data_IF_757295461415
#
_entry.id   IF_757295461415
#
_cell.length_a   1.000
_cell.length_b   1.000
_cell.length_c   1.000
_cell.angle_alpha   90.00
_cell.angle_beta   90.00
_cell.angle_gamma   90.00
#
_symmetry.space_group_name_H-M   'P 1'
#
loop_
_entity.id
_entity.type
_entity.pdbx_description
1 polymer ?
#
# COMPACT_ATOMS: atom_id res chain seq x y z
N UNK A 1 5.77 -29.89 78.10
CA UNK A 1 5.85 -30.61 76.24
C UNK A 1 4.41 -29.39 75.99
N UNK A 2 4.39 -28.70 75.06
CA UNK A 2 5.05 -28.32 73.52
C UNK A 2 5.62 -27.18 73.09
N UNK A 3 6.90 -27.11 72.23
CA UNK A 3 6.82 -25.97 71.76
C UNK A 3 6.51 -26.16 69.86
N UNK A 4 5.47 -25.20 69.77
CA UNK A 4 5.22 -25.42 68.21
C UNK A 4 6.40 -23.86 68.20
N UNK A 5 7.25 -25.01 66.62
CA UNK A 5 7.66 -24.03 65.65
C UNK A 5 6.99 -24.00 64.37
N UNK A 6 6.88 -22.18 64.11
CA UNK A 6 6.46 -21.72 63.28
C UNK A 6 7.47 -21.42 62.21
N UNK A 7 7.87 -22.14 61.11
CA UNK A 7 8.40 -22.46 59.84
C UNK A 7 7.78 -21.26 59.15
N UNK A 8 8.48 -20.10 58.95
CA UNK A 8 8.28 -19.08 57.76
C UNK A 8 8.80 -19.60 56.46
N UNK A 9 7.69 -19.94 55.57
CA UNK A 9 8.43 -20.03 53.96
C UNK A 9 8.66 -18.72 53.63
N UNK A 10 9.57 -17.88 53.31
CA UNK A 10 9.79 -16.96 52.31
C UNK A 10 9.73 -17.84 50.94
N UNK A 11 8.98 -17.21 50.29
CA UNK A 11 8.92 -17.75 48.70
C UNK A 11 9.72 -16.19 48.20
N UNK A 12 11.21 -16.74 47.83
CA UNK A 12 11.84 -15.75 46.91
C UNK A 12 11.18 -16.14 45.59
N UNK A 13 10.58 -14.86 45.23
CA UNK A 13 10.48 -14.65 43.51
C UNK A 13 11.43 -14.07 43.18
N UNK A 14 12.58 -15.23 42.82
CA UNK A 14 12.87 -14.68 41.75
C UNK A 14 12.20 -14.21 40.52
N UNK A 15 12.48 -12.96 39.94
CA UNK A 15 11.99 -12.70 38.76
C UNK A 15 13.04 -12.69 38.17
N UNK A 16 13.10 -13.66 37.12
CA UNK A 16 13.95 -14.12 36.01
C UNK A 16 13.69 -13.02 34.90
N UNK A 17 14.63 -11.90 35.42
CA UNK A 17 14.82 -10.78 34.12
C UNK A 17 15.53 -11.65 32.69
N UNK A 18 14.79 -11.96 31.74
CA UNK A 18 14.85 -12.07 30.93
C UNK A 18 15.65 -10.76 30.08
N UNK A 19 16.48 -11.37 29.47
CA UNK A 19 17.73 -10.36 29.08
C UNK A 19 17.34 -10.06 27.75
N UNK A 20 16.90 -8.09 27.59
CA UNK A 20 16.84 -7.84 25.89
C UNK A 20 17.82 -8.65 25.02
N UNK A 21 17.06 -8.71 23.54
CA UNK A 21 17.86 -9.14 22.32
C UNK A 21 18.41 -7.50 21.73
N UNK A 22 17.09 -6.91 22.29
CA UNK A 22 17.91 -5.45 21.23
C UNK A 22 16.60 -4.71 22.36
N UNK A 23 17.13 -3.52 22.12
CA UNK A 23 16.33 -1.84 22.57
C UNK A 23 16.42 -1.11 21.81
N UNK A 24 15.39 -0.43 21.77
CA UNK A 24 15.22 0.75 20.68
C UNK A 24 14.40 1.89 21.44
N UNK A 25 15.22 3.39 20.78
CA UNK A 25 13.93 4.29 20.47
C UNK A 25 13.22 4.69 19.43
N UNK A 26 12.55 4.83 19.56
CA UNK A 26 11.72 5.43 18.89
C UNK A 26 11.83 6.92 18.73
N UNK A 27 11.91 7.93 18.00
CA UNK A 27 12.23 9.20 17.56
C UNK A 27 10.76 9.37 17.25
N UNK A 28 9.59 10.49 17.79
CA UNK A 28 9.05 11.08 16.63
C UNK A 28 9.55 11.73 15.85
N UNK A 29 10.45 12.62 15.60
CA UNK A 29 10.71 13.98 14.84
C UNK A 29 10.25 15.20 15.23
N UNK A 30 10.26 15.80 14.21
CA UNK A 30 9.62 17.32 14.18
C UNK A 30 8.21 17.05 14.38
N UNK A 31 7.44 15.91 14.13
CA UNK A 31 5.63 15.75 13.77
C UNK A 31 5.26 14.99 14.94
N UNK A 32 4.35 15.73 15.60
CA UNK A 32 3.21 14.73 16.53
C UNK A 32 2.93 13.34 15.76
N UNK A 33 3.18 12.50 16.31
CA UNK A 33 2.47 11.13 15.86
C UNK A 33 0.98 10.40 16.60
N UNK A 34 0.42 10.26 15.51
CA UNK A 34 -1.10 9.22 16.18
C UNK A 34 -1.22 7.94 15.69
N UNK A 35 -0.99 6.91 15.95
CA UNK A 35 -0.92 5.63 15.65
C UNK A 35 -0.31 5.37 14.56
N UNK A 36 0.89 5.80 14.56
CA UNK A 36 2.08 5.68 13.21
C UNK A 36 3.34 4.34 13.29
N UNK A 37 2.86 4.18 11.88
CA UNK A 37 3.64 2.89 11.62
C UNK A 37 5.28 2.79 12.00
N UNK A 38 5.88 2.50 12.40
CA UNK A 38 7.66 2.16 12.95
C UNK A 38 8.06 0.89 11.99
N UNK A 39 9.12 1.52 11.01
CA UNK A 39 10.03 0.32 10.37
C UNK A 39 11.33 0.40 11.12
N UNK A 40 12.08 -0.85 11.26
CA UNK A 40 13.74 -0.60 11.82
C UNK A 40 14.49 -1.92 11.01
N UNK A 41 15.41 -1.35 10.18
CA UNK A 41 16.29 -2.67 9.87
C UNK A 41 16.51 -3.70 10.94
N UNK A 42 16.76 -4.51 10.81
CA UNK A 42 16.76 -5.28 12.08
C UNK A 42 17.93 -6.54 11.89
N UNK A 43 18.58 -6.42 10.78
CA UNK A 43 19.52 -7.63 9.94
C UNK A 43 20.80 -7.89 10.87
N UNK A 44 20.79 -6.56 11.75
CA UNK A 44 22.48 -6.87 12.61
C UNK A 44 22.33 -7.28 13.84
N UNK A 45 20.57 -7.86 13.97
CA UNK A 45 20.47 -8.52 15.02
C UNK A 45 20.51 -10.22 14.66
N UNK A 46 20.84 -10.51 15.99
CA UNK A 46 20.84 -12.62 16.05
C UNK A 46 19.54 -13.01 15.40
N UNK A 47 19.61 -14.15 14.37
CA UNK A 47 18.74 -14.84 13.85
C UNK A 47 17.97 -15.77 15.00
N UNK A 48 17.00 -14.89 15.47
CA UNK A 48 15.87 -15.78 16.70
C UNK A 48 14.70 -15.54 15.72
N UNK A 49 14.27 -17.01 15.65
CA UNK A 49 13.04 -17.17 15.28
C UNK A 49 11.70 -16.10 15.97
N UNK A 50 11.10 -15.32 15.16
CA UNK A 50 10.40 -14.68 15.41
C UNK A 50 9.36 -14.67 16.81
N UNK A 51 8.86 -16.60 16.55
CA UNK A 51 7.90 -16.84 17.26
C UNK A 51 8.42 -16.71 18.66
N UNK A 52 9.71 -17.01 18.85
CA UNK A 52 10.50 -16.38 20.54
C UNK A 52 10.49 -15.47 20.72
N UNK A 53 10.45 -14.32 19.87
CA UNK A 53 10.45 -12.75 19.82
C UNK A 53 9.57 -12.15 20.72
N UNK A 54 9.50 -11.62 21.90
CA UNK A 54 8.21 -10.29 22.23
C UNK A 54 8.93 -8.57 22.09
N UNK A 55 8.88 -7.98 21.70
CA UNK A 55 8.14 -6.66 21.71
C UNK A 55 7.75 -5.90 22.82
N UNK A 56 7.96 -5.24 23.34
CA UNK A 56 7.44 -4.32 24.42
C UNK A 56 8.10 -2.84 24.31
N UNK A 57 6.53 -2.16 24.82
CA UNK A 57 6.75 -0.81 25.17
C UNK A 57 7.60 -0.63 26.72
N UNK A 58 8.38 -0.20 27.09
CA UNK A 58 8.70 0.10 28.16
C UNK A 58 7.98 1.86 28.51
N UNK A 59 7.05 1.73 29.46
CA UNK A 59 6.34 2.41 30.06
C UNK A 59 7.17 3.27 31.61
N UNK A 60 6.26 4.14 32.17
CA UNK A 60 6.59 4.25 33.82
C UNK A 60 5.57 3.09 34.78
N UNK A 61 4.71 2.88 34.18
CA UNK A 61 3.27 1.89 34.49
C UNK A 61 3.48 0.74 34.62
N UNK A 62 4.55 -0.15 33.96
CA UNK A 62 5.38 -1.26 33.56
C UNK A 62 5.42 -1.53 31.88
N UNK A 63 6.01 -2.64 31.39
CA UNK A 63 5.98 -2.99 30.20
C UNK A 63 4.36 -3.67 29.56
N UNK A 64 4.70 -3.06 28.11
CA UNK A 64 3.28 -3.24 27.39
C UNK A 64 3.76 -3.96 25.77
N UNK A 65 3.09 -5.39 25.91
CA UNK A 65 3.22 -6.03 24.90
C UNK A 65 3.03 -5.25 23.75
N UNK A 66 3.84 -5.15 22.49
CA UNK A 66 3.60 -4.68 21.39
C UNK A 66 3.74 -5.83 19.82
N UNK A 67 2.94 -6.24 19.51
CA UNK A 67 2.41 -6.68 18.10
C UNK A 67 3.51 -5.54 16.78
N UNK A 68 4.30 -7.00 16.75
CA UNK A 68 5.31 -6.49 15.18
C UNK A 68 4.98 -7.86 14.46
N UNK A 69 5.90 -7.79 13.08
CA UNK A 69 6.15 -8.45 12.24
C UNK A 69 7.61 -7.93 11.66
N UNK A 70 8.28 -9.17 11.13
CA UNK A 70 9.72 -9.21 10.56
C UNK A 70 9.60 -9.70 9.21
N UNK A 71 9.44 -8.92 8.02
CA UNK A 71 10.06 -9.28 6.91
C UNK A 71 11.41 -9.60 6.60
N UNK A 72 11.53 -10.88 6.19
CA UNK A 72 12.88 -11.50 5.64
C UNK A 72 12.79 -11.37 4.07
N UNK A 73 13.88 -10.92 2.99
CA UNK A 73 14.04 -10.40 2.21
C UNK A 73 15.59 -10.79 1.96
N UNK A 74 15.94 -10.32 -0.07
CA UNK A 74 17.18 -10.84 -0.24
C UNK A 74 17.99 -9.38 0.51
N UNK A 75 17.35 -8.53 0.70
CA UNK A 75 18.19 -7.03 1.07
C UNK A 75 18.36 -7.29 2.94
N UNK A 76 17.59 -8.12 3.43
CA UNK A 76 17.51 -7.92 4.87
C UNK A 76 16.32 -7.90 5.69
N UNK A 77 16.29 -8.01 7.01
CA UNK A 77 15.24 -8.06 7.91
C UNK A 77 14.76 -6.91 8.13
N UNK A 78 13.59 -6.58 8.30
CA UNK A 78 12.70 -5.32 8.77
C UNK A 78 11.28 -5.69 9.63
N UNK A 79 11.54 -5.42 11.04
CA UNK A 79 10.73 -5.12 12.23
C UNK A 79 10.19 -4.17 11.44
N UNK A 80 8.15 -4.17 11.93
CA UNK A 80 7.58 -3.37 11.87
C UNK A 80 6.41 -3.38 13.07
N UNK A 81 6.41 -2.53 13.29
CA UNK A 81 4.90 -2.49 14.49
C UNK A 81 4.63 -0.82 14.46
N UNK A 82 3.49 -0.67 15.26
CA UNK A 82 2.66 0.68 15.08
C UNK A 82 3.21 1.41 16.84
N UNK A 83 3.50 2.53 16.52
CA UNK A 83 3.42 3.48 17.42
C UNK A 83 2.34 3.61 18.03
N UNK A 84 1.58 3.08 18.51
CA UNK A 84 -0.50 3.47 19.27
C UNK A 84 -0.15 4.38 19.90
N UNK A 85 -1.49 5.17 19.74
CA UNK A 85 -1.58 6.66 20.55
C UNK A 85 -1.23 7.60 20.34
N UNK A 86 -1.06 8.82 20.82
CA UNK A 86 -0.39 9.64 20.54
C UNK A 86 1.16 10.13 20.49
N UNK A 87 1.87 10.36 20.28
CA UNK A 87 3.28 10.94 20.41
C UNK A 87 3.95 12.51 20.16
N UNK A 88 3.94 13.37 21.07
CA UNK A 88 4.78 14.69 20.78
C UNK A 88 5.49 14.62 19.88
N UNK A 89 5.70 15.34 18.99
CA UNK A 89 6.75 15.98 18.68
C UNK A 89 7.98 16.05 19.32
N UNK A 90 9.38 15.73 19.00
CA UNK A 90 10.43 15.43 19.61
C UNK A 90 10.35 14.43 20.62
N UNK A 91 9.29 13.93 21.18
CA UNK A 91 9.35 12.71 22.45
C UNK A 91 10.01 11.35 21.59
N UNK A 92 10.58 10.55 22.76
CA UNK A 92 11.46 9.16 22.46
C UNK A 92 10.53 8.32 23.12
N UNK A 93 10.54 7.59 22.64
CA UNK A 93 9.45 6.38 22.95
C UNK A 93 10.53 4.88 23.07
N UNK A 94 10.30 4.40 23.89
CA UNK A 94 11.14 2.93 24.47
C UNK A 94 10.86 1.94 24.18
N UNK A 95 11.52 1.08 23.76
CA UNK A 95 11.07 -0.46 23.19
C UNK A 95 12.38 -1.53 23.31
N UNK A 96 11.49 -2.29 24.23
CA UNK A 96 12.73 -3.89 23.96
C UNK A 96 12.61 -4.83 23.34
N UNK A 97 13.10 -5.78 22.84
CA UNK A 97 12.63 -7.48 22.23
C UNK A 97 13.33 -7.79 22.80
N UNK A 98 12.70 -9.13 23.70
CA UNK A 98 13.01 -9.95 24.38
C UNK A 98 12.46 -11.13 24.03
N UNK A 99 13.38 -12.72 24.23
CA UNK A 99 13.12 -14.13 24.18
C UNK A 99 12.55 -14.29 24.76
N UNK A 100 10.66 -14.14 24.38
CA UNK A 100 9.94 -15.35 25.34
C UNK A 100 8.66 -16.10 24.37
N UNK A 101 9.14 -17.24 24.73
CA UNK A 101 8.08 -17.99 23.76
C UNK A 101 6.18 -17.63 23.91
N UNK A 102 5.86 -17.47 22.92
CA UNK A 102 4.77 -17.03 22.95
C UNK A 102 3.83 -18.13 23.36
N UNK A 103 3.08 -17.75 24.57
CA UNK A 103 2.64 -18.64 25.17
C UNK A 103 1.10 -19.04 24.51
N UNK A 104 0.27 -18.67 23.49
CA UNK A 104 -0.55 -18.95 22.76
C UNK A 104 -0.46 -18.30 21.04
N UNK A 105 -0.93 -18.87 20.37
CA UNK A 105 -0.69 -18.69 18.85
C UNK A 105 -1.88 -17.50 18.96
N UNK A 106 -2.03 -15.97 18.71
CA UNK A 106 -2.99 -15.06 18.05
C UNK A 106 -3.22 -15.39 16.58
N UNK A 107 -4.42 -16.15 16.59
CA UNK A 107 -4.99 -15.86 15.07
C UNK A 107 -4.98 -14.08 14.98
N UNK A 108 -4.49 -13.76 13.79
CA UNK A 108 -4.27 -12.39 13.09
C UNK A 108 -5.74 -12.11 12.97
N UNK A 109 -6.07 -10.96 13.14
CA UNK A 109 -7.12 -10.36 12.25
C UNK A 109 -7.63 -10.21 10.92
N UNK A 110 -6.72 -10.77 10.47
CA UNK A 110 -6.00 -10.76 8.75
C UNK A 110 -6.15 -11.90 8.39
N UNK A 111 -6.64 -11.84 6.95
CA UNK A 111 -6.62 -12.85 6.10
C UNK A 111 -6.59 -12.67 4.90
N UNK A 112 -5.78 -13.16 3.82
CA UNK A 112 -5.25 -13.55 2.45
C UNK A 112 -6.35 -14.65 2.08
N UNK A 113 -7.59 -14.76 1.37
CA UNK A 113 -7.77 -15.74 0.57
C UNK A 113 -7.72 -15.34 -0.75
N UNK A 114 -7.59 -16.63 -1.13
CA UNK A 114 -7.13 -17.19 -2.86
C UNK A 114 -8.41 -17.91 -2.84
N UNK A 115 -8.93 -17.23 -4.03
CA UNK A 115 -10.22 -17.67 -4.66
C UNK A 115 -10.73 -18.18 -5.90
N UNK A 116 -9.33 -18.71 -6.20
CA UNK A 116 -9.26 -19.27 -7.51
C UNK A 116 -9.50 -18.27 -8.69
N UNK A 117 -9.66 -17.22 -8.39
CA UNK A 117 -9.50 -16.05 -9.74
C UNK A 117 -9.05 -14.38 -9.15
N UNK A 118 -9.25 -14.24 -7.49
CA UNK A 118 -8.64 -13.27 -7.34
C UNK A 118 -7.53 -13.12 -5.54
N UNK A 119 -6.78 -12.46 -5.03
CA UNK A 119 -6.28 -12.27 -3.83
C UNK A 119 -6.92 -11.13 -2.87
N UNK A 120 -7.88 -11.90 -1.98
CA UNK A 120 -8.78 -11.04 -1.16
C UNK A 120 -8.10 -11.09 0.57
N UNK A 121 -8.12 -9.44 0.58
CA UNK A 121 -7.42 -8.95 2.00
C UNK A 121 -8.62 -8.49 3.17
N UNK A 122 -8.99 -9.66 3.83
CA UNK A 122 -10.17 -9.58 4.76
C UNK A 122 -9.43 -8.89 6.37
N UNK A 123 -10.05 -8.45 6.95
CA UNK A 123 -9.85 -8.39 8.40
C UNK A 123 -11.25 -8.42 9.25
N UNK A 124 -11.57 -9.61 10.04
CA UNK A 124 -12.69 -9.77 10.87
C UNK A 124 -13.64 -10.30 10.21
N UNK A 125 -13.56 -11.36 9.19
CA UNK A 125 -14.60 -11.28 7.50
C UNK A 125 -14.90 -10.50 6.83
N UNK A 126 -14.74 -8.87 7.08
CA UNK A 126 -14.72 -7.97 6.07
C UNK A 126 -13.91 -8.06 4.89
N UNK A 127 -14.34 -7.94 4.11
CA UNK A 127 -13.27 -7.50 2.87
C UNK A 127 -12.90 -6.19 2.77
N UNK A 128 -11.61 -5.94 2.47
CA UNK A 128 -10.76 -4.75 2.26
C UNK A 128 -10.60 -4.14 0.92
N UNK A 129 -9.33 -5.16 0.29
CA UNK A 129 -9.45 -5.03 -1.12
C UNK A 129 -9.47 -6.50 -2.14
N UNK A 130 -9.89 -6.33 -3.27
CA UNK A 130 -9.24 -7.62 -3.95
C UNK A 130 -8.38 -7.32 -4.99
N UNK A 131 -7.65 -8.36 -5.24
CA UNK A 131 -6.34 -7.97 -6.50
C UNK A 131 -7.00 -9.23 -7.35
N UNK A 132 -7.39 -8.89 -8.44
CA UNK A 132 -7.80 -9.87 -9.67
C UNK A 132 -6.70 -10.18 -10.62
N UNK A 133 -6.40 -11.60 -10.28
CA UNK A 133 -5.48 -12.14 -11.19
C UNK A 133 -5.39 -13.04 -12.36
N UNK A 134 -7.21 -13.19 -12.30
CA UNK A 134 -7.95 -14.49 -13.31
C UNK A 134 -8.14 -13.10 -14.30
N UNK A 135 -7.99 -13.19 -15.84
CA UNK A 135 -8.49 -12.54 -16.78
C UNK A 135 -9.89 -12.21 -16.94
N UNK A 136 -10.19 -11.02 -16.47
CA UNK A 136 -11.63 -10.69 -16.80
C UNK A 136 -11.90 -9.76 -18.43
N UNK A 137 -12.70 -10.37 -19.01
CA UNK A 137 -13.53 -9.92 -19.99
C UNK A 137 -13.99 -9.29 -20.17
N UNK A 138 -14.58 -8.13 -21.24
CA UNK A 138 -15.65 -7.23 -21.49
C UNK A 138 -16.82 -7.79 -21.76
N UNK A 139 -18.05 -7.71 -21.07
CA UNK A 139 -19.02 -7.78 -22.46
C UNK A 139 -19.53 -8.38 -23.46
N UNK A 140 -20.85 -9.32 -23.51
CA UNK A 140 -20.72 -9.91 -24.86
C UNK A 140 -20.77 -8.93 -26.28
N UNK A 141 -20.28 -8.99 -27.34
CA UNK A 141 -20.45 -7.48 -27.99
C UNK A 141 -19.24 -6.96 -28.25
N UNK A 142 -18.58 -6.82 -27.30
CA UNK A 142 -16.79 -5.93 -27.13
C UNK A 142 -15.93 -6.87 -27.27
N UNK A 143 -14.67 -5.91 -27.84
CA UNK A 143 -13.49 -6.61 -28.18
C UNK A 143 -12.63 -7.21 -27.33
N UNK A 144 -12.80 -8.56 -27.39
CA UNK A 144 -11.84 -9.14 -26.69
C UNK A 144 -10.14 -8.65 -25.93
N UNK A 145 -9.84 -7.72 -27.40
CA UNK A 145 -8.60 -6.98 -26.78
C UNK A 145 -8.92 -6.53 -25.34
N UNK A 146 -9.75 -6.00 -25.13
CA UNK A 146 -10.10 -5.46 -23.34
C UNK A 146 -10.29 -6.90 -22.70
N UNK A 147 -9.73 -7.73 -22.48
CA UNK A 147 -9.55 -9.01 -21.69
C UNK A 147 -8.36 -8.45 -20.87
N UNK A 148 -8.18 -8.40 -19.50
CA UNK A 148 -7.25 -7.59 -18.69
C UNK A 148 -7.28 -8.72 -17.15
N UNK A 149 -5.49 -9.00 -16.68
CA UNK A 149 -5.98 -9.60 -15.50
C UNK A 149 -4.96 -8.28 -14.60
N UNK A 150 -4.40 -8.54 -13.03
CA UNK A 150 -3.87 -7.61 -12.69
C UNK A 150 -4.25 -6.37 -12.16
N UNK A 151 -5.21 -6.17 -11.49
CA UNK A 151 -5.50 -5.26 -11.37
C UNK A 151 -6.47 -5.39 -9.79
N UNK A 152 -6.83 -3.92 -9.05
CA UNK A 152 -7.77 -3.75 -7.85
C UNK A 152 -8.73 -3.88 -8.56
N UNK A 153 -9.68 -4.79 -8.28
CA UNK A 153 -11.34 -4.31 -8.02
C UNK A 153 -12.03 -5.39 -7.34
N UNK A 154 -12.75 -5.30 -6.61
CA UNK A 154 -12.95 -4.26 -5.62
C UNK A 154 -12.59 -3.69 -4.85
N UNK A 155 -12.41 -2.81 -4.34
CA UNK A 155 -11.88 -1.80 -3.34
C UNK A 155 -12.76 -1.11 -2.06
N UNK A 156 -12.90 -1.59 -1.15
CA UNK A 156 -13.80 -1.84 -0.07
C UNK A 156 -13.89 -0.41 1.07
N UNK A 157 -14.47 0.49 1.51
CA UNK A 157 -14.50 1.15 2.38
C UNK A 157 -14.45 0.49 3.71
N UNK A 158 -14.78 1.11 5.18
CA UNK A 158 -14.95 0.26 6.21
C UNK A 158 -16.25 -0.31 6.37
N UNK A 159 -16.69 0.31 5.92
CA UNK A 159 -18.67 -0.05 5.69
C UNK A 159 -18.80 -0.90 4.69
N UNK A 160 -18.07 -0.97 3.73
CA UNK A 160 -18.63 -1.93 3.05
C UNK A 160 -18.97 -1.33 1.46
N UNK A 161 -19.13 0.01 1.26
CA UNK A 161 -18.73 0.73 0.28
C UNK A 161 -17.79 0.08 -1.19
N UNK A 162 -18.38 -0.17 -2.30
CA UNK A 162 -17.36 -0.58 -2.94
C UNK A 162 -16.93 0.98 -4.11
N UNK A 163 -15.44 1.11 -4.01
CA UNK A 163 -14.87 2.17 -4.19
C UNK A 163 -14.53 2.68 -6.02
N UNK A 164 -14.41 1.28 -5.84
CA UNK A 164 -14.24 1.32 -7.73
C UNK A 164 -15.16 0.21 -8.92
N UNK A 165 -14.45 0.86 -9.92
CA UNK A 165 -15.72 0.09 -11.05
C UNK A 165 -14.32 -0.74 -12.05
N UNK A 166 -14.68 -1.37 -12.85
CA UNK A 166 -14.14 -2.21 -14.14
C UNK A 166 -15.21 -2.10 -15.68
N UNK A 167 -14.70 -2.03 -16.63
CA UNK A 167 -15.12 -2.27 -17.97
C UNK A 167 -16.23 -0.98 -17.89
N UNK A 168 -16.18 -0.01 -17.43
CA UNK A 168 -17.81 0.87 -17.99
C UNK A 168 -17.99 1.08 -19.44
N UNK A 169 -19.18 1.13 -19.93
CA UNK A 169 -19.61 1.13 -21.49
C UNK A 169 -19.18 2.47 -21.96
N UNK A 170 -18.71 3.60 -21.19
CA UNK A 170 -17.90 4.67 -22.01
C UNK A 170 -16.19 4.25 -22.09
N UNK A 171 -15.64 3.35 -21.13
CA UNK A 171 -14.20 3.19 -21.09
C UNK A 171 -14.20 1.13 -20.90
N UNK A 172 -14.41 0.59 -21.94
CA UNK A 172 -14.05 -0.92 -21.56
C UNK A 172 -12.70 -1.86 -20.79
N UNK A 173 -11.46 -0.30 -21.43
CA UNK A 173 -10.00 -0.67 -20.57
C UNK A 173 -9.84 -0.16 -19.22
N UNK A 174 -11.32 0.48 -18.82
CA UNK A 174 -11.00 1.09 -17.10
C UNK A 174 -10.59 -0.22 -15.80
N UNK A 175 -9.93 -0.01 -14.93
CA UNK A 175 -10.54 -1.37 -14.17
C UNK A 175 -9.44 -1.73 -13.10
N UNK A 176 -10.98 -0.40 -12.13
CA UNK A 176 -10.53 -0.03 -10.71
C UNK A 176 -9.17 0.59 -10.13
N UNK A 177 -8.35 -0.08 -9.70
CA UNK A 177 -6.82 0.69 -9.54
C UNK A 177 -5.81 -0.20 -10.31
N UNK A 178 -5.22 0.23 -11.46
CA UNK A 178 -4.20 -0.23 -12.24
C UNK A 178 -3.39 0.88 -12.45
N UNK A 179 -1.84 0.80 -13.49
CA UNK A 179 -1.18 1.34 -14.06
C UNK A 179 -1.43 1.34 -15.80
N UNK A 180 -1.43 2.65 -16.20
CA UNK A 180 -2.00 3.21 -17.75
C UNK A 180 -0.80 3.53 -18.32
N UNK A 181 0.13 2.99 -18.62
CA UNK A 181 1.33 3.22 -18.74
C UNK A 181 0.58 3.03 -21.20
N UNK A 182 0.33 4.30 -21.25
CA UNK A 182 -0.56 4.64 -22.39
C UNK A 182 0.61 5.13 -24.02
N UNK A 183 1.76 5.63 -23.76
CA UNK A 183 2.55 5.98 -24.36
C UNK A 183 4.31 5.07 -24.20
N UNK A 184 4.55 4.94 -24.69
CA UNK A 184 5.87 3.96 -24.38
C UNK A 184 6.72 3.91 -25.44
N UNK A 185 7.82 4.33 -25.69
CA UNK A 185 9.01 3.85 -26.92
C UNK A 185 9.61 2.59 -26.31
N UNK A 186 9.38 1.53 -27.01
CA UNK A 186 10.67 0.04 -26.84
C UNK A 186 10.76 -0.51 -28.16
N UNK A 187 12.37 -0.20 -28.44
CA UNK A 187 13.29 -0.87 -29.71
C UNK A 187 12.91 -0.08 -30.82
N UNK A 188 12.53 1.46 -29.98
CA UNK A 188 12.29 2.61 -31.51
C UNK A 188 10.55 2.69 -31.28
N UNK A 189 10.01 1.81 -31.30
CA UNK A 189 8.35 1.88 -31.26
C UNK A 189 7.30 2.33 -30.52
N UNK A 190 6.45 3.42 -30.86
CA UNK A 190 5.69 3.63 -29.92
C UNK A 190 4.62 2.39 -29.73
N UNK A 191 4.30 1.79 -28.02
CA UNK A 191 3.39 0.95 -27.81
C UNK A 191 2.36 1.54 -26.97
N UNK A 192 1.29 1.61 -26.65
CA UNK A 192 0.24 1.43 -25.89
C UNK A 192 -0.01 0.42 -25.11
N UNK A 193 0.32 -0.23 -24.03
CA UNK A 193 -0.01 -0.91 -22.71
C UNK A 193 -1.35 -1.35 -22.69
N UNK A 194 -2.89 0.29 -22.62
CA UNK A 194 -3.42 0.24 -21.88
C UNK A 194 -4.92 0.71 -22.28
N UNK A 195 -4.60 1.03 -23.60
CA UNK A 195 -6.01 1.59 -24.14
C UNK A 195 -6.34 0.27 -24.99
N UNK A 196 -5.81 -0.12 -25.32
CA UNK A 196 -5.87 -1.95 -25.99
C UNK A 196 -6.12 -2.11 -27.36
N UNK A 197 -6.90 -0.77 -27.77
CA UNK A 197 -7.55 -1.18 -29.20
C UNK A 197 -6.66 -1.45 -30.54
N UNK A 198 -5.09 -0.63 -30.28
CA UNK A 198 -4.41 -0.89 -31.17
C UNK A 198 -3.59 -2.54 -31.58
N UNK A 199 -4.09 -3.01 -29.95
CA UNK A 199 -3.05 -4.39 -30.13
C UNK A 199 -1.72 -4.47 -29.99
N UNK A 200 -1.06 -3.23 -29.75
CA UNK A 200 0.08 -2.99 -29.54
C UNK A 200 1.26 -3.85 -28.20
N UNK A 201 -0.04 -3.87 -27.32
CA UNK A 201 0.90 -4.55 -26.31
C UNK A 201 -0.58 -4.73 -24.92
N UNK A 202 -0.19 -5.53 -23.99
CA UNK A 202 -0.82 -5.94 -22.66
C UNK A 202 -0.10 -5.97 -21.53
N UNK A 203 -1.07 -6.00 -20.82
CA UNK A 203 -0.45 -6.24 -18.86
C UNK A 203 -1.11 -7.36 -18.71
N UNK A 204 0.06 -8.39 -17.92
CA UNK A 204 -1.04 -9.70 -17.68
C UNK A 204 -0.30 -10.01 -15.96
N UNK A 205 -1.34 -10.42 -14.92
CA UNK A 205 -0.19 -11.08 -14.22
C UNK A 205 0.03 -12.46 -14.73
N UNK A 206 1.36 -12.62 -13.97
CA UNK A 206 2.69 -13.16 -14.39
C UNK A 206 2.60 -14.50 -13.25
N UNK A 207 2.50 -14.02 -11.63
CA UNK A 207 2.44 -14.99 -10.38
C UNK A 207 2.17 -14.33 -9.05
N UNK A 208 1.96 -15.15 -8.24
CA UNK A 208 2.47 -14.74 -7.07
C UNK A 208 3.66 -14.95 -6.16
N UNK A 209 4.14 -14.47 -5.62
CA UNK A 209 5.52 -13.80 -5.05
C UNK A 209 5.19 -14.92 -3.59
N UNK A 210 4.34 -13.85 -3.19
CA UNK A 210 4.81 -14.12 -1.75
C UNK A 210 3.51 -13.48 -1.06
N UNK A 211 2.71 -14.36 -0.02
CA UNK A 211 1.56 -13.55 0.91
C UNK A 211 2.28 -13.42 2.40
N UNK A 212 1.86 -12.33 3.19
CA UNK A 212 2.16 -11.86 4.07
C UNK A 212 0.58 -11.64 4.80
N UNK A 213 0.93 -12.28 6.21
CA UNK A 213 -0.08 -12.54 7.46
C UNK A 213 0.36 -12.48 8.93
N UNK A 214 0.05 -11.58 9.65
CA UNK A 214 -0.01 -11.07 10.88
C UNK A 214 -0.41 -9.85 11.24
N UNK A 215 -0.40 -9.63 12.70
CA UNK A 215 -0.76 -9.09 13.41
C UNK A 215 -1.15 -7.55 13.72
N UNK A 216 0.35 -6.94 12.57
CA UNK A 216 0.61 -5.58 12.13
C UNK A 216 -0.21 -5.62 10.95
N UNK A 217 0.26 -6.27 10.01
CA UNK A 217 -0.35 -6.17 8.25
C UNK A 217 -0.54 -7.93 7.92
N UNK A 218 -1.35 -7.24 6.65
CA UNK A 218 -1.35 -8.49 5.50
C UNK A 218 -1.27 -8.00 4.23
N UNK A 219 -0.66 -8.63 3.55
CA UNK A 219 -0.23 -8.24 1.80
C UNK A 219 -0.53 -9.36 0.93
N UNK A 220 0.20 -9.31 -0.22
CA UNK A 220 1.15 -9.62 -1.25
C UNK A 220 2.45 -9.37 -1.84
N UNK A 221 2.62 -10.35 -2.79
CA UNK A 221 3.56 -9.63 -3.54
C UNK A 221 3.30 -9.99 -4.97
N UNK A 222 2.84 -9.58 -5.79
CA UNK A 222 2.53 -10.32 -7.58
C UNK A 222 3.35 -9.58 -8.44
N UNK A 223 4.05 -11.18 -9.23
CA UNK A 223 4.62 -10.38 -10.53
C UNK A 223 3.86 -10.17 -12.05
N UNK A 224 3.66 -9.04 -12.40
CA UNK A 224 3.42 -8.86 -13.91
C UNK A 224 4.40 -8.95 -14.65
N UNK A 225 4.11 -8.96 -16.18
CA UNK A 225 4.40 -8.48 -17.73
C UNK A 225 3.93 -7.67 -18.15
N UNK A 226 4.19 -6.90 -18.72
CA UNK A 226 4.37 -6.15 -20.02
C UNK A 226 4.51 -6.45 -21.07
N UNK A 227 3.81 -6.93 -21.92
CA UNK A 227 4.05 -7.45 -22.99
C UNK A 227 3.94 -7.07 -24.51
N UNK A 228 5.00 -6.91 -25.28
CA UNK A 228 4.78 -6.12 -26.59
C UNK A 228 4.14 -7.81 -27.71
N UNK A 229 3.19 -6.66 -28.84
CA UNK A 229 3.32 -7.95 -29.87
C UNK A 229 3.97 -7.49 -31.43
N UNK A 230 4.84 -7.74 -31.77
CA UNK A 230 5.52 -7.32 -32.93
C UNK A 230 4.91 -7.17 -34.25
N UNK A 231 3.87 -7.41 -34.28
CA UNK A 231 2.92 -7.59 -35.62
C UNK A 231 3.09 -9.01 -36.62
N UNK A 232 3.56 -10.21 -35.20
CA UNK A 232 3.52 -11.46 -35.60
C UNK A 232 3.16 -12.29 -33.70
N UNK A 233 3.00 -13.22 -33.94
CA UNK A 233 3.02 -14.23 -33.40
C UNK A 233 3.60 -14.67 -31.90
N UNK A 234 4.70 -14.24 -31.95
CA UNK A 234 6.33 -14.06 -31.34
C UNK A 234 5.54 -12.46 -30.06
N UNK A 235 5.42 -13.14 -29.04
CA UNK A 235 4.93 -12.32 -27.90
C UNK A 235 6.34 -11.79 -27.21
N UNK A 236 6.73 -10.77 -26.55
CA UNK A 236 8.33 -10.24 -26.25
C UNK A 236 7.61 -9.67 -25.29
N UNK A 237 8.31 -10.36 -23.75
CA UNK A 237 8.24 -9.20 -22.14
C UNK A 237 9.08 -7.54 -22.82
N UNK A 238 8.78 -6.93 -22.60
CA UNK A 238 9.24 -5.40 -22.47
C UNK A 238 9.32 -4.99 -21.16
N UNK A 239 8.80 -5.38 -19.98
CA UNK A 239 9.08 -4.86 -18.45
C UNK A 239 8.29 -6.21 -17.98
N UNK A 240 9.12 -6.09 -16.85
CA UNK A 240 8.86 -6.73 -15.44
C UNK A 240 7.99 -5.79 -14.62
N UNK A 241 7.16 -6.70 -13.65
CA UNK A 241 6.66 -5.31 -12.87
C UNK A 241 6.12 -6.00 -11.89
N UNK A 242 6.63 -5.50 -10.69
CA UNK A 242 6.11 -6.28 -9.01
C UNK A 242 5.32 -5.15 -8.22
N UNK A 243 3.84 -5.69 -8.25
CA UNK A 243 2.80 -4.65 -6.97
C UNK A 243 2.65 -5.56 -5.39
N UNK A 244 3.91 -4.63 -4.92
CA UNK A 244 3.88 -5.06 -3.34
C UNK A 244 2.25 -4.37 -2.32
N UNK A 245 1.47 -4.94 -2.22
CA UNK A 245 0.12 -4.71 -1.53
C UNK A 245 0.27 -5.20 0.36
N UNK A 246 0.16 -4.19 0.87
CA UNK A 246 0.33 -3.88 2.71
C UNK A 246 -1.12 -3.63 2.79
N UNK A 247 -2.11 -3.99 3.68
CA UNK A 247 -2.99 -3.36 4.48
C UNK A 247 -2.56 -3.66 6.15
N UNK A 248 -2.56 -2.78 6.75
CA UNK A 248 -1.83 -2.31 8.26
C UNK A 248 -3.44 -1.81 8.72
N UNK A 249 -3.09 -3.04 10.14
CA UNK A 249 -4.18 -3.02 11.32
C UNK A 249 -4.25 -1.57 12.57
N UNK A 250 -4.60 -0.76 11.87
CA UNK A 250 -4.94 0.32 12.68
C UNK A 250 -5.81 0.64 12.97
N UNK A 251 -5.88 1.21 14.58
CA UNK A 251 -7.03 1.26 15.00
C UNK A 251 -7.57 2.73 14.27
N UNK A 252 -9.28 2.75 14.40
CA UNK A 252 -9.88 3.75 13.71
C UNK A 252 -11.05 3.53 12.81
N UNK A 253 -11.69 4.51 11.88
CA UNK A 253 -12.86 3.84 11.29
C UNK A 253 -12.36 4.28 9.69
N UNK A 254 -10.88 3.53 9.59
CA UNK A 254 -10.32 3.89 8.30
C UNK A 254 -9.15 2.74 8.12
N UNK A 255 -9.02 2.88 6.91
CA UNK A 255 -7.77 1.48 6.27
C UNK A 255 -6.76 2.22 5.41
N UNK A 256 -5.77 1.62 5.83
CA UNK A 256 -4.85 2.22 5.50
C UNK A 256 -4.05 0.70 4.39
N UNK A 257 -3.67 1.36 3.43
CA UNK A 257 -2.81 0.55 2.26
C UNK A 257 -2.12 1.19 1.67
N UNK A 258 -0.54 0.22 2.03
CA UNK A 258 0.74 1.05 0.92
C UNK A 258 0.68 -0.04 -0.25
N UNK A 259 0.80 0.77 -1.53
CA UNK A 259 0.89 0.31 -2.58
C UNK A 259 2.25 0.40 -3.49
N UNK A 260 3.39 -0.17 -4.06
CA UNK A 260 4.76 -0.46 -3.73
C UNK A 260 4.17 -0.81 -5.84
N UNK A 261 5.20 -0.34 -6.61
CA UNK A 261 5.25 -0.80 -8.31
C UNK A 261 6.75 -0.96 -8.35
N UNK A 262 7.55 -2.16 -9.01
CA UNK A 262 8.88 -1.58 -8.76
C UNK A 262 8.84 -2.46 -10.47
N UNK A 263 9.32 -1.58 -10.82
CA UNK A 263 9.78 -1.97 -12.77
C UNK A 263 11.08 -2.10 -13.14
N UNK A 264 11.05 -2.94 -13.94
CA UNK A 264 11.81 -3.63 -14.40
C UNK A 264 12.23 -3.85 -16.00
N UNK A 265 13.05 -3.15 -16.81
CA UNK A 265 13.12 -3.67 -18.18
C UNK A 265 13.71 -4.85 -18.50
N UNK A 266 12.64 -5.91 -18.94
CA UNK A 266 13.37 -6.81 -18.98
C UNK A 266 14.26 -7.75 -19.81
N UNK A 267 14.48 -7.11 -20.59
CA UNK A 267 16.24 -7.54 -21.78
C UNK A 267 16.55 -6.45 -21.56
N UNK A 268 17.93 -6.45 -22.93
CA UNK A 268 18.60 -5.08 -22.59
C UNK A 268 18.06 -3.81 -23.56
N UNK A 269 17.26 -3.46 -23.89
CA UNK A 269 16.47 -2.48 -24.70
C UNK A 269 16.06 -1.41 -23.57
N UNK A 270 15.96 -0.53 -23.63
CA UNK A 270 15.15 0.85 -22.92
C UNK A 270 13.77 1.08 -22.51
N UNK A 271 13.27 0.81 -21.53
CA UNK A 271 12.04 1.28 -21.43
C UNK A 271 11.43 2.65 -21.52
N UNK A 272 10.83 3.55 -22.63
CA UNK A 272 11.03 4.93 -22.12
C UNK A 272 9.49 5.29 -22.40
N UNK A 273 8.64 5.52 -20.91
CA UNK A 273 7.94 6.20 -20.76
C UNK A 273 7.49 7.85 -21.00
N UNK A 274 6.91 7.80 -22.50
CA UNK A 274 7.14 9.18 -23.02
C UNK A 274 6.11 10.07 -22.13
N UNK A 275 6.21 11.14 -22.10
CA UNK A 275 6.21 12.66 -21.57
C UNK A 275 3.80 12.19 -22.06
N UNK A 276 2.90 12.18 -21.50
CA UNK A 276 2.06 11.96 -21.83
C UNK A 276 0.73 11.93 -20.87
N UNK A 277 -1.10 12.61 -21.45
CA UNK A 277 -1.60 12.51 -19.96
C UNK A 277 -2.01 11.71 -19.54
N UNK A 278 -1.75 10.39 -19.32
CA UNK A 278 -2.08 9.33 -19.49
C UNK A 278 -0.96 8.02 -19.00
N UNK A 279 -0.39 8.17 -17.92
CA UNK A 279 0.93 7.57 -17.26
C UNK A 279 0.41 7.15 -15.95
N UNK A 280 1.04 5.72 -15.14
CA UNK A 280 1.43 5.64 -13.76
C UNK A 280 -0.81 5.13 -12.86
N UNK A 281 -0.38 5.19 -12.25
CA UNK A 281 -1.21 4.44 -11.31
C UNK A 281 -2.51 5.42 -11.09
N UNK A 282 -3.38 4.87 -11.98
CA UNK A 282 -5.20 5.38 -12.38
C UNK A 282 -6.47 4.97 -10.86
N UNK A 283 -7.33 5.12 -10.87
CA UNK A 283 -8.46 5.17 -10.48
C UNK A 283 -9.74 5.02 -10.97
N UNK A 284 -10.67 4.29 -11.22
CA UNK A 284 -11.76 4.53 -11.73
C UNK A 284 -13.22 4.24 -10.53
N UNK A 285 -13.65 5.42 -10.31
CA UNK A 285 -14.89 5.55 -9.35
C UNK A 285 -15.41 4.58 -9.53
N UNK A 286 -16.59 4.12 -8.74
CA UNK A 286 -17.91 3.85 -8.51
C UNK A 286 -18.94 4.39 -9.80
N UNK A 287 -19.83 3.74 -9.99
CA UNK A 287 -20.55 4.12 -11.46
C UNK A 287 -21.89 5.46 -10.47
N UNK A 288 -21.85 5.03 -9.37
CA UNK A 288 -22.58 6.42 -8.84
C UNK A 288 -21.94 7.20 -8.60
N UNK A 289 -20.52 7.59 -8.23
CA UNK A 289 -19.59 8.41 -8.26
C UNK A 289 -19.85 9.53 -9.33
N UNK A 290 -20.28 10.39 -9.84
CA UNK A 290 -20.61 11.49 -10.59
C UNK A 290 -20.77 13.02 -10.62
N UNK A 291 -20.42 13.57 -11.24
CA UNK A 291 -20.83 15.61 -11.06
C UNK A 291 -21.33 16.01 -9.74
N UNK A 292 -22.42 15.14 -9.69
CA UNK A 292 -23.45 15.84 -8.51
C UNK A 292 -23.03 15.24 -7.03
N UNK A 293 -22.08 14.55 -6.81
CA UNK A 293 -22.05 13.90 -5.39
C UNK A 293 -20.39 13.78 -5.16
N UNK A 294 -19.76 13.65 -6.44
CA UNK A 294 -18.18 13.74 -5.79
C UNK A 294 -17.75 14.84 -5.52
N UNK A 295 -16.77 14.93 -4.46
CA UNK A 295 -15.60 15.88 -4.17
C UNK A 295 -14.19 15.87 -3.59
N UNK A 296 -13.30 16.76 -4.51
CA UNK A 296 -12.21 16.36 -4.54
C UNK A 296 -11.15 17.64 -3.82
N UNK A 297 -10.33 17.54 -3.28
CA UNK A 297 -9.36 17.90 -3.02
C UNK A 297 -7.97 17.87 -3.00
N UNK A 298 -7.19 18.66 -3.12
CA UNK A 298 -5.73 18.54 -3.37
C UNK A 298 -4.75 18.99 -2.43
N UNK A 299 -3.36 18.79 -1.95
CA UNK A 299 -2.91 19.13 -1.16
C UNK A 299 -2.38 20.25 -1.61
N UNK A 300 -2.78 21.08 -2.57
CA UNK A 300 -2.30 22.88 -2.57
C UNK A 300 -3.81 23.33 -2.75
N UNK A 301 -4.78 23.09 -2.54
CA UNK A 301 -6.06 23.34 -2.32
C UNK A 301 -7.36 23.20 -3.58
N UNK A 302 -6.62 22.62 -4.55
CA UNK A 302 -7.37 22.51 -5.74
C UNK A 302 -8.09 21.33 -5.95
N UNK A 303 -9.18 21.78 -6.35
CA UNK A 303 -10.51 21.26 -6.15
C UNK A 303 -10.88 20.20 -7.92
N UNK A 304 -11.77 19.50 -7.56
CA UNK A 304 -12.12 19.02 -9.39
C UNK A 304 -11.93 19.77 -10.17
N UNK A 305 -12.53 21.16 -10.58
CA UNK A 305 -13.05 22.28 -11.52
C UNK A 305 -11.10 22.59 -11.55
N UNK A 306 -10.29 22.20 -10.91
CA UNK A 306 -8.78 23.13 -11.45
C UNK A 306 -7.77 22.10 -11.17
N UNK A 307 -8.11 21.10 -10.57
CA UNK A 307 -7.02 20.23 -10.00
C UNK A 307 -6.22 18.95 -11.60
N UNK A 308 -6.98 19.11 -12.96
CA UNK A 308 -6.05 18.47 -13.89
C UNK A 308 -4.74 19.16 -14.35
N UNK A 309 -3.87 18.41 -14.34
CA UNK A 309 -2.38 18.44 -14.71
C UNK A 309 -1.77 19.27 -13.64
N UNK A 310 -2.06 19.99 -12.43
CA UNK A 310 -1.63 20.34 -11.25
C UNK A 310 -0.32 19.23 -10.64
N UNK A 311 0.10 19.30 -9.37
CA UNK A 311 0.97 18.59 -8.39
C UNK A 311 0.25 18.62 -7.35
N UNK A 312 0.45 17.05 -7.18
CA UNK A 312 -0.23 16.85 -5.61
C UNK A 312 0.49 16.35 -4.36
N UNK A 313 0.71 16.60 -3.61
CA UNK A 313 1.31 15.51 -2.40
C UNK A 313 0.42 14.51 -1.95
N UNK A 314 -0.53 14.93 -2.08
CA UNK A 314 -2.01 13.93 -1.60
C UNK A 314 -3.19 14.33 -2.55
N UNK A 315 -4.19 13.40 -2.58
CA UNK A 315 -5.33 13.95 -2.87
C UNK A 315 -6.62 13.59 -2.10
N UNK A 316 -7.69 13.99 -1.98
CA UNK A 316 -8.83 13.34 -1.28
C UNK A 316 -9.97 13.10 -2.36
N UNK A 317 -10.63 11.72 -2.48
CA UNK A 317 -11.74 12.23 -3.79
C UNK A 317 -12.82 11.09 -2.77
N UNK A 318 -14.06 11.57 -2.46
CA UNK A 318 -15.44 10.92 -2.09
C UNK A 318 -16.43 10.85 -2.52
N UNK A 319 -17.33 10.45 -2.65
CA UNK A 319 -18.87 9.95 -3.45
C UNK A 319 -19.80 9.48 -2.86
N UNK A 320 -21.06 9.63 -2.93
CA UNK A 320 -22.48 8.66 -2.67
C UNK A 320 -22.00 7.55 -2.90
N UNK A 321 -22.81 6.79 -2.21
CA UNK A 321 -23.02 5.39 -2.44
C UNK A 321 -24.24 4.67 -2.01
N UNK A 322 -24.80 3.22 -2.18
CA UNK A 322 -25.87 2.73 -1.15
C UNK A 322 -25.82 3.10 0.28
N UNK A 323 -24.61 2.85 0.70
CA UNK A 323 -24.58 2.56 2.54
C UNK A 323 -23.96 4.15 2.96
N UNK A 324 -24.10 5.86 1.95
CA UNK A 324 -23.81 6.35 2.41
C UNK A 324 -22.46 6.70 1.98
N UNK A 325 -21.35 7.67 2.22
CA UNK A 325 -20.17 8.85 1.69
C UNK A 325 -19.28 7.88 2.22
N UNK A 326 -18.20 7.93 1.16
CA UNK A 326 -17.01 7.30 1.21
C UNK A 326 -16.02 7.91 0.51
N UNK A 327 -14.60 7.48 0.98
CA UNK A 327 -14.13 8.29 -0.04
C UNK A 327 -12.78 7.39 -0.29
N UNK A 328 -11.56 7.87 -0.79
CA UNK A 328 -10.01 7.90 -0.80
C UNK A 328 -9.43 8.81 -0.49
N UNK A 329 -8.10 8.78 0.07
CA UNK A 329 -6.96 9.47 0.09
C UNK A 329 -6.08 9.01 -0.41
N UNK A 330 -5.50 9.37 -1.67
CA UNK A 330 -4.38 8.77 -2.54
C UNK A 330 -3.15 10.08 -2.07
N UNK A 331 -2.00 9.09 -1.49
CA UNK A 331 -0.85 9.73 -1.37
C UNK A 331 0.34 9.54 -1.74
N UNK A 332 1.25 9.93 -2.80
CA UNK A 332 2.24 9.95 -3.06
C UNK A 332 3.60 10.15 -2.37
N UNK A 333 5.26 8.96 -2.24
CA UNK A 333 5.96 9.32 -1.42
C UNK A 333 7.02 9.85 -2.42
N UNK A 334 7.90 10.93 -1.21
CA UNK A 334 8.73 12.23 -1.82
C UNK A 334 9.83 11.49 -3.15
N UNK A 335 9.99 10.05 -2.45
CA UNK A 335 11.30 9.51 -3.50
C UNK A 335 10.57 8.94 -4.68
N UNK A 336 9.25 9.15 -5.47
CA UNK A 336 8.79 9.01 -6.78
C UNK A 336 9.43 9.81 -7.47
N UNK A 337 9.44 9.18 -8.74
CA UNK A 337 9.53 10.18 -10.00
C UNK A 337 8.93 11.19 -10.57
N UNK A 338 9.43 12.43 -10.65
CA UNK A 338 8.65 13.80 -10.95
C UNK A 338 7.55 14.20 -9.52
N UNK A 339 7.80 13.79 -7.82
CA UNK A 339 7.28 14.26 -7.17
C UNK A 339 7.22 15.71 -6.67
N UNK A 340 6.52 16.08 -6.54
CA UNK A 340 4.74 15.69 -6.15
C UNK A 340 4.58 15.78 -7.87
N UNK A 341 3.92 14.18 -7.90
CA UNK A 341 3.48 13.89 -9.27
C UNK A 341 2.18 14.96 -9.99
N UNK A 342 2.58 15.23 -10.94
CA UNK A 342 1.37 15.76 -11.82
C UNK A 342 0.04 14.93 -12.02
N UNK A 343 -1.05 15.11 -11.58
CA UNK A 343 -2.12 14.27 -11.23
C UNK A 343 -2.72 14.54 -12.68
N UNK A 344 -4.07 13.46 -13.02
CA UNK A 344 -4.92 13.36 -14.44
C UNK A 344 -5.92 13.62 -13.49
N UNK A 345 -7.04 14.47 -13.90
CA UNK A 345 -8.45 14.16 -13.01
C UNK A 345 -9.41 14.37 -14.36
N UNK A 346 -10.25 13.91 -14.09
CA UNK A 346 -11.53 13.80 -15.33
C UNK A 346 -12.46 15.10 -14.68
N UNK A 347 -12.55 16.16 -15.11
CA UNK A 347 -13.14 16.98 -14.81
C UNK A 347 -14.81 17.06 -15.17
N UNK A 348 -15.91 17.90 -14.71
CA UNK A 348 -17.14 17.39 -14.65
C UNK A 348 -18.16 17.34 -16.01
N UNK A 349 -17.08 18.09 -17.04
CA UNK A 349 -17.97 17.65 -18.54
C UNK A 349 -17.91 16.45 -19.04
N UNK A 350 -16.82 15.42 -18.64
CA UNK A 350 -16.67 14.01 -18.86
C UNK A 350 -17.78 13.28 -18.95
N UNK A 351 -17.80 12.31 -20.13
CA UNK A 351 -18.70 11.37 -19.99
C UNK A 351 -19.88 11.97 -20.75
N UNK A 352 -19.94 12.52 -21.35
CA UNK A 352 -20.99 13.19 -22.45
C UNK A 352 -22.08 14.15 -21.23
N UNK A 353 -21.04 14.66 -20.28
CA UNK A 353 -21.56 15.66 -19.05
C UNK A 353 -22.02 15.05 -17.97
N UNK A 354 -22.15 13.83 -17.76
CA UNK A 354 -22.03 12.49 -16.14
C UNK A 354 -21.12 13.07 -15.38
N UNK A 355 -20.25 13.51 -15.69
CA UNK A 355 -18.89 13.66 -15.64
C UNK A 355 -18.56 12.78 -14.02
N UNK A 356 -18.46 11.41 -14.67
CA UNK A 356 -17.53 9.90 -13.37
C UNK A 356 -16.58 10.51 -13.35
N UNK A 357 -15.99 10.06 -11.99
CA UNK A 357 -14.97 10.17 -10.88
C UNK A 357 -13.92 9.47 -11.77
N UNK A 358 -12.62 10.05 -11.79
CA UNK A 358 -10.89 9.14 -12.36
C UNK A 358 -9.96 9.93 -11.92
N UNK A 359 -9.34 9.42 -10.93
CA UNK A 359 -7.94 10.26 -10.18
C UNK A 359 -6.60 9.09 -10.98
N UNK A 360 -5.55 9.75 -11.05
CA UNK A 360 -4.41 9.58 -11.68
C UNK A 360 -3.18 10.01 -10.96
N UNK A 361 -2.42 9.87 -10.46
CA UNK A 361 -1.01 10.25 -10.44
C UNK A 361 -0.14 9.89 -11.53
N UNK A 362 0.11 10.68 -12.43
CA UNK A 362 1.21 10.60 -13.28
C UNK A 362 2.09 11.34 -13.60
N UNK A 363 3.15 10.46 -13.12
CA UNK A 363 4.90 11.01 -13.01
C UNK A 363 5.11 11.32 -14.27
N UNK A 364 5.15 10.72 -15.37
CA UNK A 364 5.21 10.75 -16.88
C UNK A 364 4.40 12.02 -17.78
N UNK A 365 3.67 12.76 -16.64
CA UNK A 365 2.97 13.60 -17.28
C UNK A 365 3.19 14.70 -18.60
N UNK A 366 4.69 14.97 -17.78
CA UNK A 366 4.87 16.63 -18.48
C UNK A 366 6.29 16.09 -18.63
N UNK A 367 7.20 15.11 -18.48
CA UNK A 367 9.09 14.44 -18.41
C UNK A 367 8.56 13.23 -18.64
N UNK A 368 8.78 12.56 -19.62
CA UNK A 368 9.38 11.31 -20.27
C UNK A 368 10.44 10.32 -19.21
N UNK A 369 10.25 9.57 -18.54
CA UNK A 369 11.22 8.67 -17.85
C UNK A 369 11.52 7.30 -18.57
N UNK A 370 12.65 7.32 -18.92
CA UNK A 370 13.63 6.39 -19.66
C UNK A 370 13.89 5.25 -18.35
N UNK A 371 13.35 4.02 -18.74
CA UNK A 371 14.01 3.17 -17.60
C UNK A 371 15.06 2.13 -18.45
N UNK A 372 15.85 1.64 -17.71
CA UNK A 372 17.01 1.15 -18.48
C UNK A 372 17.67 -0.04 -17.65
N UNK A 373 17.84 -0.99 -18.78
CA UNK A 373 18.28 -2.42 -18.41
C UNK A 373 18.99 -2.13 -16.89
N UNK A 374 19.03 -3.48 -15.89
CA UNK A 374 19.56 -3.86 -14.94
C UNK A 374 19.40 -3.25 -13.75
N UNK A 375 18.53 -2.37 -14.15
CA UNK A 375 17.85 -1.01 -12.68
C UNK A 375 16.52 -1.68 -12.63
N UNK A 376 16.49 -1.44 -11.01
CA UNK A 376 15.12 -0.93 -10.35
C UNK A 376 14.63 0.43 -10.51
N UNK A 377 12.94 0.39 -10.58
CA UNK A 377 12.80 1.74 -10.53
C UNK A 377 11.65 1.54 -9.67
N UNK A 378 11.05 2.56 -8.72
CA UNK A 378 9.90 2.13 -7.83
C UNK A 378 8.93 3.44 -7.78
N UNK A 379 8.09 3.38 -7.68
CA UNK A 379 6.63 4.34 -7.43
C UNK A 379 6.11 3.52 -5.93
N UNK A 380 6.28 4.80 -4.99
CA UNK A 380 5.28 3.69 -3.37
C UNK A 380 4.09 5.32 -3.13
N UNK A 381 2.83 4.70 -3.15
CA UNK A 381 1.81 4.82 -2.54
C UNK A 381 1.16 4.37 -1.65
N UNK A 382 0.42 5.54 -0.54
CA UNK A 382 0.04 5.46 0.25
C UNK A 382 -1.55 5.47 0.15
N UNK A 383 -2.75 4.71 0.22
CA UNK A 383 -3.98 4.90 0.34
C UNK A 383 -5.08 5.14 1.44
N UNK A 384 -5.51 6.08 2.29
CA UNK A 384 -6.26 6.10 2.96
C UNK A 384 -7.98 5.69 2.87
N UNK A 385 -8.37 4.62 3.10
CA UNK A 385 -10.04 4.56 2.67
C UNK A 385 -10.79 4.86 3.81
N UNK A 386 -11.52 5.90 3.91
CA UNK A 386 -12.39 6.41 5.04
C UNK A 386 -14.04 6.24 4.40
N UNK A 387 -14.85 6.30 5.47
CA UNK A 387 -16.20 6.61 5.45
C UNK A 387 -16.61 7.91 5.77
N UNK A 388 -17.63 8.44 5.55
CA UNK A 388 -18.22 10.45 5.52
C UNK A 388 -17.46 10.92 4.96
N UNK A 389 -16.30 11.50 6.11
CA UNK A 389 -15.38 12.40 5.88
C UNK A 389 -14.05 12.81 6.09
N UNK A 390 -12.89 12.81 5.40
CA UNK A 390 -11.62 13.13 5.97
C UNK A 390 -11.05 14.47 5.97
N UNK A 391 -10.73 15.46 6.90
CA UNK A 391 -10.53 16.46 6.59
C UNK A 391 -8.60 17.05 6.13
N UNK A 392 -8.85 17.95 5.38
CA UNK A 392 -7.28 18.46 5.16
C UNK A 392 -6.11 18.06 5.91
N UNK A 393 -6.40 18.17 7.24
CA UNK A 393 -5.29 18.33 8.44
C UNK A 393 -5.28 16.93 8.63
N UNK A 394 -6.26 15.97 8.51
CA UNK A 394 -6.13 14.38 8.69
C UNK A 394 -5.08 13.80 7.17
N UNK A 395 -5.28 14.60 5.92
CA UNK A 395 -4.74 14.34 4.88
C UNK A 395 -3.18 14.75 5.29
N UNK A 396 -3.02 15.37 5.43
CA UNK A 396 -1.50 16.28 5.92
C UNK A 396 -1.10 15.31 6.73
N UNK A 397 -1.63 15.03 7.89
CA UNK A 397 -1.02 14.11 9.21
C UNK A 397 -0.72 13.00 8.94
N UNK A 398 -1.89 12.61 7.81
CA UNK A 398 -1.46 10.71 6.69
C UNK A 398 0.03 10.66 5.81
N UNK A 399 -0.12 12.24 5.45
CA UNK A 399 1.14 12.22 4.72
C UNK A 399 2.45 12.51 5.07
N UNK A 400 2.38 13.06 6.27
CA UNK A 400 3.74 13.32 6.97
C UNK A 400 4.18 12.29 7.73
N UNK A 401 3.18 10.98 8.17
CA UNK A 401 3.23 10.22 8.49
C UNK A 401 3.86 8.30 7.39
N UNK A 402 4.00 8.81 6.50
CA UNK A 402 4.26 8.61 5.46
C UNK A 402 5.27 8.77 4.37
N UNK A 403 5.79 9.88 4.59
CA UNK A 403 6.79 10.74 3.85
C UNK A 403 7.75 10.86 4.81
N UNK A 404 7.79 10.94 6.14
CA UNK A 404 8.59 11.19 6.82
C UNK A 404 8.84 9.93 7.97
N UNK A 405 8.63 8.88 7.97
CA UNK A 405 8.41 8.35 9.10
C UNK A 405 9.64 8.48 10.40
N UNK A 406 8.97 7.91 12.08
CA UNK A 406 9.59 8.00 12.91
C UNK A 406 10.94 7.28 12.38
N UNK A 407 12.53 7.89 13.45
CA UNK A 407 13.57 7.19 13.41
C UNK A 407 13.51 6.69 14.08
N UNK A 408 14.21 5.30 14.08
CA UNK A 408 14.54 4.33 15.48
C UNK A 408 15.87 4.15 15.22
N UNK A 409 16.67 4.29 16.62
CA UNK A 409 18.01 3.74 17.09
C UNK A 409 17.93 2.47 17.78
N UNK A 410 18.79 1.64 17.11
CA UNK A 410 18.78 0.46 17.93
C UNK A 410 20.34 0.34 18.71
N UNK A 411 19.93 0.34 20.16
CA UNK A 411 20.81 0.45 20.93
C UNK A 411 20.71 -1.35 21.40
N UNK A 412 22.08 -1.92 21.10
CA UNK A 412 22.76 -3.25 21.15
C UNK A 412 22.62 -3.72 22.81
N UNK A 413 22.08 -4.70 23.17
CA UNK A 413 21.96 -5.30 24.16
C UNK A 413 22.38 -6.51 24.26
N UNK A 414 23.88 -6.58 24.88
CA UNK A 414 24.67 -8.06 24.60
C UNK A 414 24.76 -8.98 23.96
N UNK A 415 26.50 -8.60 23.45
CA UNK A 415 26.89 -10.13 23.18
C UNK A 415 27.10 -11.02 24.36
N UNK A 416 26.60 -12.25 24.29
CA UNK A 416 27.15 -13.25 25.16
C UNK A 416 28.87 -14.00 24.77
#
# INVERSE_FOLDING_TARGET
MKKAAWILIVFLFSSVYCQPVAMFKVHAGHYERQNTLVCVDVSVLPAVDDSLLCLEEITPQGNIEVPFQIERNHFGAYMTWMLSGRTAAGAVRKYQCVERKKTEARHSSFEVKNTGEAFVICQQGKNILQYTYRTVCPPSGIDSAYCRSGFIHPLWSPRGNVLTRIQPPDHYHHYGIWNAWTKVRYKGKEIDFWNLYKKEGTVRYQGLLSVMEGDVYAGFKVHHVHVVYPGSQAEEVALNEIWEVRVYNIPGNYTVVDFTTLMNPAGCDSFVIDAYRYQGTGFRANASWTKENVTLLTSEGYTRRNADGTRARWCIVSGESEQGRSGILFIGHPGNYNFPEPIRIWDEKQNNGRGDAFFNFCPAKNISWTLLPGREYRLKYRWVIFDDSLSAADAESAYINFAFPPEVEILKVKKK
#
